data_IF_211389126768
#
_entry.id   IF_211389126768
#
_cell.length_a   1.000
_cell.length_b   1.000
_cell.length_c   1.000
_cell.angle_alpha   90.00
_cell.angle_beta   90.00
_cell.angle_gamma   90.00
#
_symmetry.space_group_name_H-M   'P 1'
#
loop_
_entity.id
_entity.type
_entity.pdbx_description
1 polymer ?
#
# COMPACT_ATOMS: atom_id res chain seq x y z
N UNK A 1 -14.32 82.11 -17.07
CA UNK A 1 -14.67 80.58 -17.32
C UNK A 1 -13.43 80.06 -16.95
N UNK A 2 -12.98 80.08 -15.71
CA UNK A 2 -11.45 79.00 -15.22
C UNK A 2 -12.50 78.06 -13.76
N UNK A 3 -13.93 78.75 -13.13
CA UNK A 3 -14.20 78.32 -12.15
C UNK A 3 -15.02 76.71 -12.43
N UNK A 4 -15.13 76.20 -13.65
CA UNK A 4 -16.26 75.32 -13.81
C UNK A 4 -15.24 74.17 -14.05
N UNK A 5 -14.15 74.31 -14.82
CA UNK A 5 -13.18 73.35 -14.95
C UNK A 5 -12.63 72.79 -12.80
N UNK A 6 -12.45 73.46 -12.37
CA UNK A 6 -12.30 73.08 -11.14
C UNK A 6 -12.97 72.04 -10.03
N UNK A 7 -14.77 72.58 -10.57
CA UNK A 7 -15.62 72.21 -9.84
C UNK A 7 -15.82 70.39 -10.43
N UNK A 8 -15.90 70.85 -11.44
CA UNK A 8 -15.56 69.30 -12.49
C UNK A 8 -14.34 68.31 -11.74
N UNK A 9 -13.44 68.88 -11.53
CA UNK A 9 -12.19 67.93 -11.33
C UNK A 9 -12.68 67.75 -9.84
N UNK A 10 -13.04 68.57 -8.93
CA UNK A 10 -13.37 68.04 -7.50
C UNK A 10 -14.32 67.13 -7.66
N UNK A 11 -14.93 66.90 -8.07
CA UNK A 11 -16.65 66.26 -8.44
C UNK A 11 -16.16 65.05 -8.44
N UNK A 12 -14.97 64.71 -10.18
CA UNK A 12 -14.28 63.76 -10.13
C UNK A 12 -13.55 62.92 -9.06
N UNK A 13 -12.63 63.81 -8.39
CA UNK A 13 -11.79 63.07 -7.71
C UNK A 13 -12.69 62.78 -6.28
N UNK A 14 -13.65 63.03 -6.13
CA UNK A 14 -15.02 62.62 -4.55
C UNK A 14 -15.12 61.30 -5.14
N UNK A 15 -15.95 61.41 -6.44
CA UNK A 15 -16.01 60.08 -6.70
C UNK A 15 -15.42 58.78 -6.73
N UNK A 16 -14.40 58.86 -7.29
CA UNK A 16 -12.77 57.99 -6.85
C UNK A 16 -12.76 57.77 -5.47
N UNK A 17 -12.46 58.77 -4.96
CA UNK A 17 -12.51 58.42 -3.42
C UNK A 17 -13.57 57.69 -2.79
N UNK A 18 -14.77 58.19 -3.17
CA UNK A 18 -16.53 57.11 -2.86
C UNK A 18 -16.22 55.66 -3.25
N UNK A 19 -15.93 55.65 -5.00
CA UNK A 19 -15.77 54.24 -5.16
C UNK A 19 -14.25 53.26 -5.07
N UNK A 20 -13.10 54.19 -4.28
CA UNK A 20 -11.89 53.15 -3.61
C UNK A 20 -12.77 53.18 -2.14
N UNK A 21 -13.21 53.97 -1.46
CA UNK A 21 -13.66 53.55 0.39
C UNK A 21 -14.73 52.50 0.21
N UNK A 22 -15.55 52.23 -0.70
CA UNK A 22 -16.83 51.46 -1.41
C UNK A 22 -16.21 49.93 -1.65
N UNK A 23 -14.74 49.90 -2.51
CA UNK A 23 -14.39 48.77 -3.03
C UNK A 23 -13.20 48.56 -1.65
N UNK A 24 -12.54 48.80 -1.23
CA UNK A 24 -12.04 48.89 0.36
C UNK A 24 -12.55 48.04 1.41
N UNK A 25 -14.02 48.73 1.45
CA UNK A 25 -15.10 47.98 2.41
C UNK A 25 -16.01 46.83 2.03
N UNK A 26 -15.74 46.85 0.66
CA UNK A 26 -16.04 45.49 0.15
C UNK A 26 -15.11 43.91 0.10
N UNK A 27 -13.71 44.58 -0.19
CA UNK A 27 -12.08 43.70 -0.02
C UNK A 27 -12.40 43.28 1.80
N UNK A 28 -12.70 44.34 2.89
CA UNK A 28 -12.78 44.10 3.99
C UNK A 28 -13.87 43.05 4.38
N UNK A 29 -14.99 43.78 3.88
CA UNK A 29 -16.22 42.43 4.23
C UNK A 29 -16.16 40.67 3.62
N UNK A 30 -15.72 40.87 2.43
CA UNK A 30 -15.21 39.44 1.91
C UNK A 30 -13.92 38.99 2.75
N UNK A 31 -13.47 39.76 3.33
CA UNK A 31 -11.91 39.46 4.31
C UNK A 31 -12.28 39.14 5.49
N UNK A 32 -13.06 39.37 6.42
CA UNK A 32 -13.62 39.07 7.33
C UNK A 32 -15.27 38.15 7.05
N UNK A 33 -15.68 38.10 6.44
CA UNK A 33 -16.67 36.42 5.74
C UNK A 33 -16.27 35.65 6.07
N UNK A 34 -14.80 35.65 4.93
CA UNK A 34 -14.48 34.19 4.47
C UNK A 34 -13.46 33.73 5.89
N UNK A 35 -12.62 34.68 6.57
CA UNK A 35 -12.34 34.37 7.95
C UNK A 35 -12.67 33.84 8.97
N UNK A 36 -14.02 34.38 9.13
CA UNK A 36 -15.07 34.08 11.10
C UNK A 36 -16.18 33.49 10.39
N UNK A 37 -17.11 33.22 8.82
CA UNK A 37 -17.67 32.79 8.82
C UNK A 37 -17.28 31.11 7.76
N UNK A 38 -16.41 31.38 7.02
CA UNK A 38 -16.25 30.26 6.51
C UNK A 38 -14.83 29.86 6.19
N UNK A 39 -14.29 30.10 7.59
CA UNK A 39 -12.75 29.98 8.15
C UNK A 39 -12.72 28.68 8.90
N UNK A 40 -13.10 28.19 9.91
CA UNK A 40 -13.78 27.12 10.00
C UNK A 40 -13.68 25.66 8.93
N UNK A 41 -14.91 26.12 8.00
CA UNK A 41 -15.52 25.07 7.02
C UNK A 41 -13.86 24.93 6.42
N UNK A 42 -13.11 25.95 5.74
CA UNK A 42 -11.90 25.61 5.20
C UNK A 42 -10.79 24.76 5.64
N UNK A 43 -10.74 25.28 6.88
CA UNK A 43 -9.76 24.94 7.75
C UNK A 43 -9.97 23.14 7.74
N UNK A 44 -11.34 22.51 7.93
CA UNK A 44 -11.51 21.65 8.31
C UNK A 44 -11.14 20.70 6.52
N UNK A 45 -11.88 21.41 5.47
CA UNK A 45 -11.78 20.78 3.94
C UNK A 45 -9.81 20.98 3.70
N UNK A 46 -9.39 21.84 4.12
CA UNK A 46 -8.07 21.92 4.42
C UNK A 46 -7.37 20.76 4.86
N UNK A 47 -7.79 20.31 6.58
CA UNK A 47 -7.33 19.32 7.19
C UNK A 47 -7.72 17.72 6.26
N UNK A 48 -9.21 17.82 5.62
CA UNK A 48 -9.47 16.60 5.28
C UNK A 48 -8.32 15.95 3.52
N UNK A 49 -7.94 17.22 3.19
CA UNK A 49 -6.69 17.26 2.23
C UNK A 49 -5.44 17.30 2.20
N UNK A 50 -5.07 17.58 3.31
CA UNK A 50 -3.66 17.28 3.85
C UNK A 50 -3.17 16.17 4.46
N UNK A 51 -4.50 15.37 5.12
CA UNK A 51 -4.44 14.31 5.85
C UNK A 51 -4.38 12.97 5.41
N UNK A 52 -3.12 12.17 5.23
CA UNK A 52 -3.07 11.14 4.45
C UNK A 52 -3.81 9.73 5.44
N UNK A 53 -3.65 8.94 5.27
CA UNK A 53 -4.00 7.87 6.73
C UNK A 53 -4.04 6.78 5.55
N UNK A 54 -2.96 6.07 6.09
CA UNK A 54 -1.90 4.80 6.10
C UNK A 54 -2.60 3.72 6.92
N UNK A 55 -2.64 2.55 5.76
CA UNK A 55 -3.77 1.24 6.35
C UNK A 55 -2.29 0.63 7.07
N UNK A 56 -1.94 0.18 8.23
CA UNK A 56 -1.31 -0.81 8.59
C UNK A 56 -1.40 -1.88 8.58
N UNK A 57 -1.32 -3.22 7.60
CA UNK A 57 -1.89 -4.18 7.79
C UNK A 57 -1.02 -4.86 8.97
N UNK A 58 -2.00 -5.36 9.90
CA UNK A 58 -1.77 -6.72 10.99
C UNK A 58 -1.29 -7.92 10.48
N UNK A 59 -0.39 -8.95 10.93
CA UNK A 59 -0.15 -10.21 10.77
C UNK A 59 -1.25 -10.70 11.26
N UNK A 60 -1.53 -11.94 10.64
CA UNK A 60 -2.58 -13.10 10.49
C UNK A 60 -2.03 -14.01 11.25
N UNK A 61 -2.70 -14.25 12.33
CA UNK A 61 -2.34 -15.28 13.51
C UNK A 61 -1.76 -16.79 12.78
N UNK A 62 -0.92 -17.27 13.42
CA UNK A 62 -0.02 -18.48 13.65
C UNK A 62 -1.17 -19.93 13.94
N UNK A 63 -1.30 -20.67 12.92
CA UNK A 63 -2.32 -22.20 12.98
C UNK A 63 -0.99 -22.76 13.89
N UNK A 64 -0.64 -23.55 14.62
CA UNK A 64 -0.32 -24.55 14.83
C UNK A 64 -0.82 -26.31 15.26
N UNK A 65 -0.07 -27.05 15.04
CA UNK A 65 -0.76 -27.99 15.39
C UNK A 65 -0.65 -28.77 17.18
N UNK A 66 -0.96 -30.04 17.46
CA UNK A 66 -0.52 -29.86 19.06
C UNK A 66 0.46 -29.87 19.99
N UNK A 67 1.70 -30.09 18.93
CA UNK A 67 3.09 -30.13 19.01
C UNK A 67 3.65 -28.53 19.05
N UNK A 68 2.83 -27.34 18.91
CA UNK A 68 3.15 -26.21 18.69
C UNK A 68 4.37 -25.91 17.30
N UNK A 69 4.24 -27.49 16.43
CA UNK A 69 4.74 -26.95 14.83
C UNK A 69 3.62 -26.26 14.42
N UNK A 70 4.43 -25.00 13.25
CA UNK A 70 3.83 -24.12 12.27
C UNK A 70 3.13 -25.01 11.25
N UNK A 71 1.90 -24.73 11.43
CA UNK A 71 0.98 -25.48 10.13
C UNK A 71 1.00 -24.07 9.07
N UNK A 72 0.78 -22.63 9.38
CA UNK A 72 0.41 -21.87 8.79
C UNK A 72 0.81 -20.59 9.32
N UNK A 73 1.48 -19.77 8.70
CA UNK A 73 1.92 -18.16 9.70
C UNK A 73 1.90 -17.19 8.49
N UNK A 74 1.77 -16.05 9.24
CA UNK A 74 2.18 -14.82 8.01
C UNK A 74 3.67 -14.74 7.80
N UNK A 75 4.10 -14.45 6.52
CA UNK A 75 5.61 -13.79 6.77
C UNK A 75 5.18 -12.43 6.18
N UNK A 76 6.18 -11.84 6.39
CA UNK A 76 6.72 -10.40 5.41
C UNK A 76 7.13 -10.68 4.32
N UNK A 77 6.46 -9.47 3.53
CA UNK A 77 6.97 -9.63 2.20
C UNK A 77 6.51 -8.47 1.13
N UNK A 78 7.28 -7.59 0.38
CA UNK A 78 7.07 -6.15 -0.24
C UNK A 78 5.95 -6.31 -1.67
N UNK A 79 5.50 -5.31 -1.82
CA UNK A 79 5.02 -4.58 -2.97
C UNK A 79 5.76 -3.44 -3.36
N UNK A 80 5.98 -4.13 -4.77
CA UNK A 80 6.88 -3.29 -5.17
C UNK A 80 5.83 -2.33 -6.37
N UNK A 81 6.44 -0.63 -6.26
CA UNK A 81 5.14 0.16 -6.53
C UNK A 81 6.45 1.00 -7.63
N UNK A 82 5.61 1.72 -8.64
CA UNK A 82 6.02 2.71 -9.30
C UNK A 82 5.31 4.10 -9.28
N UNK A 83 5.67 4.90 -8.80
CA UNK A 83 4.89 6.07 -9.23
C UNK A 83 5.72 6.99 -10.49
N UNK A 84 4.99 6.95 -11.28
CA UNK A 84 5.15 7.57 -13.23
C UNK A 84 5.37 9.11 -12.52
N UNK A 85 5.05 9.74 -12.15
CA UNK A 85 4.94 11.14 -11.32
C UNK A 85 6.17 11.42 -11.10
N UNK A 86 6.51 10.66 -10.06
CA UNK A 86 8.11 11.38 -9.14
C UNK A 86 9.05 10.62 -9.87
N UNK A 87 9.01 9.26 -10.66
CA UNK A 87 9.72 8.86 -11.60
C UNK A 87 10.08 10.08 -13.21
N UNK A 88 9.09 10.73 -14.09
CA UNK A 88 9.44 11.57 -14.66
C UNK A 88 9.74 13.33 -14.37
N UNK A 89 9.36 12.99 -13.26
CA UNK A 89 9.89 14.68 -12.54
C UNK A 89 11.20 14.74 -12.20
N UNK A 90 11.96 13.28 -11.76
CA UNK A 90 13.14 13.05 -11.82
C UNK A 90 13.91 12.96 -12.89
N UNK A 91 13.75 11.92 -13.64
CA UNK A 91 13.73 12.09 -14.96
C UNK A 91 14.30 13.12 -15.62
N UNK A 92 13.16 14.68 -15.58
CA UNK A 92 13.09 15.58 -16.71
C UNK A 92 14.40 16.86 -15.50
N UNK A 93 14.75 16.20 -14.09
CA UNK A 93 15.50 17.26 -13.31
C UNK A 93 16.88 16.67 -13.37
N UNK A 94 16.96 15.51 -14.36
CA UNK A 94 18.13 15.06 -14.32
C UNK A 94 19.69 15.58 -15.33
N UNK A 95 20.79 16.43 -14.36
CA UNK A 95 21.92 16.72 -14.94
C UNK A 95 22.84 16.15 -14.68
N UNK A 96 23.97 16.84 -15.76
CA UNK A 96 24.76 16.51 -16.10
C UNK A 96 26.31 16.83 -15.44
N UNK A 97 27.62 15.98 -14.79
CA UNK A 97 28.47 16.70 -14.36
C UNK A 97 28.55 18.25 -13.92
N UNK A 98 28.52 18.85 -15.46
CA UNK A 98 28.94 20.52 -15.14
C UNK A 98 27.49 21.41 -15.20
N UNK A 99 26.28 20.53 -14.63
CA UNK A 99 25.35 21.11 -14.08
C UNK A 99 24.01 21.65 -14.92
N UNK A 100 24.33 21.09 -16.32
CA UNK A 100 23.43 21.36 -17.59
C UNK A 100 22.48 20.05 -17.48
N UNK A 101 21.19 20.44 -18.37
CA UNK A 101 20.70 19.29 -18.32
C UNK A 101 20.93 18.10 -19.79
N UNK A 102 20.37 16.83 -19.12
CA UNK A 102 20.69 15.47 -20.03
C UNK A 102 20.15 15.75 -21.21
N UNK A 103 20.72 15.63 -22.58
CA UNK A 103 20.27 14.92 -23.30
C UNK A 103 19.23 14.02 -23.37
N UNK A 104 18.50 14.66 -24.41
CA UNK A 104 17.07 13.26 -24.63
C UNK A 104 17.24 12.06 -25.29
N UNK A 105 18.46 11.66 -25.16
CA UNK A 105 18.99 10.52 -25.17
C UNK A 105 19.27 10.01 -24.12
N UNK A 106 20.13 10.07 -23.12
CA UNK A 106 20.61 9.86 -21.90
C UNK A 106 19.32 9.83 -20.82
N UNK A 107 18.22 10.59 -21.15
CA UNK A 107 17.12 10.44 -20.45
C UNK A 107 16.45 9.09 -20.73
N UNK A 108 16.60 9.17 -22.22
CA UNK A 108 15.64 7.78 -22.48
C UNK A 108 16.44 6.26 -22.09
N UNK A 109 17.85 6.51 -22.12
CA UNK A 109 18.72 5.40 -21.62
C UNK A 109 18.69 5.11 -20.11
N UNK A 110 18.25 6.09 -18.84
CA UNK A 110 17.89 6.00 -17.67
C UNK A 110 16.28 5.49 -17.54
N UNK A 111 15.27 5.72 -18.53
CA UNK A 111 14.04 5.10 -18.53
C UNK A 111 14.52 3.33 -18.90
N UNK A 112 15.35 3.06 -20.13
CA UNK A 112 15.56 2.23 -20.28
C UNK A 112 16.10 1.05 -19.03
N UNK A 113 17.34 1.69 -18.43
CA UNK A 113 17.69 1.25 -17.47
C UNK A 113 16.84 0.10 -16.68
N UNK A 114 16.06 1.53 -15.81
CA UNK A 114 15.28 1.17 -15.15
C UNK A 114 13.89 -0.03 -15.44
N UNK A 115 13.56 0.58 -16.68
CA UNK A 115 12.31 -0.73 -17.16
C UNK A 115 13.39 -2.22 -16.79
N UNK A 116 14.19 -2.44 -18.12
CA UNK A 116 15.36 -3.49 -18.09
C UNK A 116 15.82 -4.26 -16.79
N UNK A 117 15.93 -3.50 -15.63
CA UNK A 117 16.87 -3.78 -14.57
C UNK A 117 15.60 -4.62 -13.96
N UNK A 118 14.56 -3.47 -13.59
CA UNK A 118 13.32 -4.06 -12.76
C UNK A 118 12.69 -4.94 -13.37
N UNK A 119 12.41 -5.20 -14.58
CA UNK A 119 11.83 -6.15 -15.45
C UNK A 119 12.64 -7.88 -14.88
N UNK A 120 14.22 -7.91 -15.28
CA UNK A 120 14.81 -8.81 -15.18
C UNK A 120 14.91 -9.36 -13.09
N UNK A 121 14.73 -8.22 -12.43
CA UNK A 121 14.64 -8.91 -10.86
C UNK A 121 13.42 -9.20 -10.59
N UNK A 122 12.36 -8.34 -11.40
CA UNK A 122 10.69 -8.89 -10.61
C UNK A 122 10.39 -9.78 -11.57
N UNK A 123 11.14 -10.43 -12.69
CA UNK A 123 10.55 -11.50 -13.40
C UNK A 123 9.57 -11.36 -14.32
N UNK A 124 9.30 -10.02 -14.69
CA UNK A 124 8.16 -9.16 -15.64
C UNK A 124 8.59 -8.93 -17.06
N UNK A 125 7.18 -8.91 -17.59
CA UNK A 125 7.53 -8.35 -18.96
C UNK A 125 7.71 -6.76 -18.88
N UNK A 126 8.95 -6.20 -20.15
CA UNK A 126 9.38 -4.76 -19.64
C UNK A 126 8.23 -4.48 -20.92
N UNK A 127 7.34 -4.50 -21.37
CA UNK A 127 6.21 -4.19 -21.85
C UNK A 127 5.02 -3.71 -20.55
N UNK A 128 4.86 -4.37 -19.52
CA UNK A 128 3.73 -3.98 -18.71
C UNK A 128 4.70 -2.83 -17.50
N UNK A 129 5.70 -2.44 -17.32
CA UNK A 129 6.69 -1.59 -17.34
C UNK A 129 6.38 -0.64 -17.90
N UNK A 130 6.74 -0.56 -19.36
CA UNK A 130 6.24 0.45 -20.03
C UNK A 130 4.80 0.89 -19.74
N UNK A 131 3.69 0.19 -20.18
CA UNK A 131 2.22 0.42 -19.85
C UNK A 131 2.28 1.17 -18.50
N UNK A 132 2.69 0.93 -17.11
CA UNK A 132 2.46 1.47 -16.51
C UNK A 132 2.97 3.05 -16.34
N UNK A 133 4.19 2.99 -17.30
CA UNK A 133 4.66 4.49 -17.45
C UNK A 133 3.90 5.21 -18.19
N UNK A 134 2.62 5.15 -18.92
CA UNK A 134 1.51 5.96 -20.13
C UNK A 134 0.91 6.68 -18.97
N UNK A 135 1.25 6.67 -17.78
CA UNK A 135 0.02 6.75 -16.95
C UNK A 135 0.78 8.29 -15.82
N UNK A 136 1.31 9.04 -16.84
CA UNK A 136 2.47 9.79 -16.39
C UNK A 136 1.85 11.05 -14.90
N UNK A 137 0.50 10.70 -14.89
CA UNK A 137 0.36 11.69 -13.68
C UNK A 137 0.16 10.49 -11.94
N UNK A 138 0.09 9.39 -12.26
CA UNK A 138 -0.10 8.25 -11.43
C UNK A 138 1.01 8.64 -9.98
N UNK A 139 0.96 8.57 -9.01
CA UNK A 139 1.68 8.31 -8.05
C UNK A 139 1.88 6.46 -7.50
N UNK A 140 0.93 6.10 -8.00
CA UNK A 140 0.09 4.54 -7.54
C UNK A 140 0.33 3.65 -8.53
N UNK A 141 1.39 3.01 -9.06
CA UNK A 141 1.32 2.21 -9.99
C UNK A 141 2.04 0.20 -9.23
N UNK A 142 1.76 -0.29 -8.90
CA UNK A 142 1.97 -2.22 -8.46
C UNK A 142 2.81 -2.70 -9.75
N UNK A 143 3.73 -2.84 -9.75
CA UNK A 143 4.81 -3.46 -10.63
C UNK A 143 4.66 -4.93 -10.47
N UNK A 144 5.01 -5.31 -8.85
CA UNK A 144 4.78 -6.86 -8.69
C UNK A 144 4.40 -6.52 -7.16
N UNK A 145 3.68 -7.65 -6.70
CA UNK A 145 3.02 -7.65 -5.21
C UNK A 145 3.60 -8.60 -4.45
N UNK A 146 3.85 -9.08 -3.26
CA UNK A 146 4.17 -9.65 -2.41
C UNK A 146 5.46 -10.37 -2.46
N UNK A 147 6.85 -9.86 -3.05
CA UNK A 147 7.93 -10.46 -3.42
C UNK A 147 8.51 -10.62 -1.54
N UNK A 148 9.31 -11.56 -1.99
CA UNK A 148 10.34 -11.59 -0.72
C UNK A 148 11.45 -10.93 -0.87
N UNK A 149 12.02 -10.98 1.00
CA UNK A 149 13.37 -9.60 1.17
C UNK A 149 14.25 -10.17 0.14
N UNK A 150 14.56 -11.11 -0.20
CA UNK A 150 15.84 -11.17 -0.92
C UNK A 150 15.52 -10.21 -2.09
N UNK A 151 14.40 -10.33 -3.07
CA UNK A 151 14.24 -9.67 -4.07
C UNK A 151 14.31 -8.02 -3.76
N UNK A 152 13.31 -8.03 -2.12
CA UNK A 152 12.91 -6.79 -2.21
C UNK A 152 13.78 -5.71 -2.37
N UNK A 153 15.36 -6.54 -0.96
CA UNK A 153 16.82 -6.15 -1.10
C UNK A 153 17.62 -5.50 -2.48
N UNK A 154 17.39 -6.78 -3.39
CA UNK A 154 17.72 -6.21 -4.59
C UNK A 154 17.48 -4.91 -5.73
N UNK A 155 15.93 -5.34 -5.69
CA UNK A 155 15.40 -4.06 -5.81
C UNK A 155 15.73 -2.83 -5.24
N UNK A 156 16.30 -2.31 -3.96
CA UNK A 156 16.69 -1.68 -2.73
C UNK A 156 17.86 -1.10 -3.69
N UNK A 157 19.02 -1.78 -3.58
CA UNK A 157 20.11 -1.87 -3.74
C UNK A 157 20.13 -1.29 -6.07
N UNK A 158 18.99 -1.92 -6.61
CA UNK A 158 19.29 -1.75 -8.01
C UNK A 158 18.89 -0.10 -8.34
N UNK A 159 18.15 0.02 -7.41
CA UNK A 159 17.72 1.41 -7.32
C UNK A 159 18.13 2.48 -6.78
N UNK A 160 19.44 2.15 -5.61
CA UNK A 160 20.09 3.06 -5.25
C UNK A 160 21.61 3.07 -5.87
N UNK A 161 21.94 2.05 -6.78
CA UNK A 161 23.20 2.00 -7.57
C UNK A 161 23.01 2.69 -8.82
N UNK A 162 21.54 3.37 -9.25
CA UNK A 162 21.13 3.47 -10.14
C UNK A 162 20.56 5.47 -10.11
N UNK A 163 20.56 5.69 -9.04
CA UNK A 163 19.71 6.74 -8.79
C UNK A 163 18.59 7.14 -9.31
N UNK A 164 17.64 5.75 -9.26
CA UNK A 164 16.36 5.80 -9.90
C UNK A 164 15.26 6.34 -8.96
N UNK A 165 14.50 7.36 -9.14
CA UNK A 165 13.36 8.10 -8.06
C UNK A 165 12.18 7.36 -8.81
N UNK A 166 11.05 7.72 -7.68
CA UNK A 166 9.51 7.21 -8.01
C UNK A 166 9.16 5.33 -7.87
N UNK A 167 10.67 4.58 -7.23
CA UNK A 167 10.39 2.84 -7.14
C UNK A 167 9.97 3.27 -5.19
N UNK A 168 8.98 2.73 -4.82
CA UNK A 168 9.07 2.52 -3.46
C UNK A 168 8.45 1.41 -2.82
N UNK A 169 8.91 0.34 -2.04
CA UNK A 169 8.48 -0.35 -1.35
C UNK A 169 7.37 -0.82 -0.29
N UNK A 170 6.80 -1.15 -0.43
CA UNK A 170 5.30 -0.95 0.63
C UNK A 170 5.40 -2.16 1.59
N UNK A 171 5.44 -2.74 2.58
CA UNK A 171 5.11 -3.63 3.31
C UNK A 171 4.26 -4.40 2.92
N UNK A 172 3.50 -5.51 3.23
CA UNK A 172 2.70 -6.37 2.61
C UNK A 172 3.19 -7.91 4.01
N UNK A 173 2.07 -8.67 4.31
CA UNK A 173 2.03 -9.81 4.70
C UNK A 173 1.61 -11.01 3.38
N UNK A 174 2.47 -12.11 3.79
CA UNK A 174 1.67 -13.42 2.67
C UNK A 174 1.48 -14.53 3.74
N UNK A 175 0.38 -15.55 3.40
CA UNK A 175 0.06 -16.64 4.28
C UNK A 175 1.18 -17.34 3.85
N UNK A 176 1.88 -17.96 4.32
CA UNK A 176 2.84 -19.44 4.08
C UNK A 176 2.88 -20.62 4.84
N UNK A 177 2.44 -21.60 4.32
CA UNK A 177 2.10 -22.82 5.05
C UNK A 177 3.80 -23.64 4.39
N UNK A 178 4.41 -24.23 5.71
CA UNK A 178 5.42 -24.80 5.64
C UNK A 178 5.57 -26.03 5.06
N UNK A 179 4.41 -26.88 5.25
CA UNK A 179 4.03 -28.48 4.75
C UNK A 179 3.63 -28.32 3.38
N UNK A 180 3.17 -27.08 3.02
CA UNK A 180 2.59 -27.37 1.27
C UNK A 180 1.31 -27.92 1.70
N UNK A 181 0.66 -28.90 1.09
CA UNK A 181 -0.60 -29.41 0.76
C UNK A 181 -0.88 -30.24 2.23
N UNK A 182 0.45 -30.41 3.23
CA UNK A 182 -0.38 -30.98 4.50
C UNK A 182 -1.82 -30.32 5.23
N UNK A 183 -2.96 -31.33 5.02
CA UNK A 183 -4.06 -30.66 6.00
C UNK A 183 -4.55 -30.04 5.27
N UNK A 184 -4.47 -29.63 3.82
CA UNK A 184 -4.91 -28.41 3.28
C UNK A 184 -6.49 -28.51 3.33
N UNK A 185 -7.30 -29.51 3.20
CA UNK A 185 -8.50 -29.45 3.13
C UNK A 185 -9.00 -28.62 4.86
N UNK A 186 -8.23 -29.44 5.74
CA UNK A 186 -9.03 -28.63 6.98
C UNK A 186 -8.68 -27.47 7.20
N UNK A 187 -7.11 -27.15 7.21
CA UNK A 187 -6.47 -25.75 7.72
C UNK A 187 -6.98 -24.89 5.95
N UNK A 188 -7.42 -25.15 5.42
CA UNK A 188 -7.91 -24.18 4.07
C UNK A 188 -6.47 -23.49 3.50
N UNK A 189 -7.53 -22.39 3.01
CA UNK A 189 -6.26 -21.16 2.26
C UNK A 189 -7.18 -19.80 2.71
N UNK A 190 -5.99 -18.74 1.67
CA UNK A 190 -6.07 -17.79 1.89
C UNK A 190 -6.78 -17.52 0.69
N UNK A 191 -7.19 -15.53 0.62
CA UNK A 191 -6.83 -14.99 -1.01
C UNK A 191 -6.12 -14.38 -0.95
N UNK A 192 -5.58 -13.34 -1.67
CA UNK A 192 -4.70 -12.72 -2.58
C UNK A 192 -4.94 -11.23 -1.26
N UNK A 193 -5.53 -10.81 -0.64
CA UNK A 193 -6.06 -10.07 0.43
C UNK A 193 -5.98 -10.67 2.18
N UNK A 194 -5.17 -11.58 1.88
CA UNK A 194 -4.84 -12.71 3.50
C UNK A 194 -6.50 -12.76 4.09
N UNK A 195 -7.28 -12.77 3.25
CA UNK A 195 -8.90 -12.79 3.86
C UNK A 195 -9.11 -14.83 3.82
N UNK A 196 -9.33 -15.32 4.76
CA UNK A 196 -9.75 -16.74 4.76
C UNK A 196 -10.67 -16.87 3.57
N UNK A 197 -10.57 -18.33 2.96
CA UNK A 197 -11.79 -18.34 2.01
C UNK A 197 -11.95 -20.09 1.96
N UNK A 198 -11.40 -20.56 2.69
CA UNK A 198 -12.06 -22.43 3.02
C UNK A 198 -11.08 -23.01 4.15
N UNK A 199 -11.86 -23.69 5.09
CA UNK A 199 -11.38 -24.23 6.04
C UNK A 199 -11.19 -23.35 6.99
N UNK A 200 -10.57 -24.11 8.39
CA UNK A 200 -10.08 -23.17 9.67
C UNK A 200 -9.65 -21.77 8.99
N UNK A 201 -9.29 -21.68 8.29
CA UNK A 201 -8.80 -20.24 7.96
C UNK A 201 -9.94 -18.97 7.56
N UNK A 202 -10.91 -20.01 6.85
CA UNK A 202 -12.30 -19.47 6.40
C UNK A 202 -13.14 -19.24 7.94
N UNK A 203 -13.18 -20.55 9.03
CA UNK A 203 -14.35 -20.56 10.37
C UNK A 203 -13.72 -19.37 11.08
N UNK A 204 -12.33 -19.24 11.25
CA UNK A 204 -11.39 -19.09 12.25
C UNK A 204 -11.10 -17.31 11.53
N UNK A 205 -11.68 -16.61 11.02
CA UNK A 205 -10.86 -15.59 9.93
C UNK A 205 -10.97 -14.41 10.78
N UNK A 206 -12.34 -14.16 11.81
CA UNK A 206 -12.34 -13.05 12.30
C UNK A 206 -11.61 -13.18 13.68
N UNK A 207 -11.00 -14.19 13.90
CA UNK A 207 -9.81 -14.47 15.18
C UNK A 207 -8.60 -14.48 14.58
N UNK A 208 -8.01 -14.79 13.38
CA UNK A 208 -6.76 -14.70 12.91
C UNK A 208 -6.22 -13.46 12.36
N UNK A 209 -7.31 -12.52 11.91
CA UNK A 209 -6.68 -11.77 10.69
C UNK A 209 -6.48 -10.36 11.35
N UNK A 210 -6.65 -9.98 12.64
CA UNK A 210 -6.58 -8.98 13.61
C UNK A 210 -6.87 -7.76 13.24
N UNK A 211 -6.67 -6.73 13.51
CA UNK A 211 -7.04 -5.38 13.55
C UNK A 211 -6.02 -4.39 12.49
N UNK A 212 -5.97 -3.83 11.57
CA UNK A 212 -5.16 -3.50 11.05
C UNK A 212 -4.94 -2.01 11.90
N UNK A 213 -3.68 -1.68 11.92
CA UNK A 213 -3.37 -0.15 12.11
C UNK A 213 -3.70 1.16 11.20
N UNK A 214 -3.12 2.18 12.08
CA UNK A 214 -3.43 3.27 10.98
C UNK A 214 -2.42 4.26 11.27
N UNK A 215 -2.09 4.85 10.34
CA UNK A 215 -0.99 6.25 10.83
C UNK A 215 -1.61 7.47 9.75
N UNK A 216 -1.82 8.32 10.65
CA UNK A 216 -2.64 8.95 9.78
C UNK A 216 -1.46 10.68 10.28
N UNK A 217 -1.12 11.08 8.96
CA UNK A 217 0.11 12.22 8.89
C UNK A 217 -0.17 12.98 8.19
N UNK A 218 0.36 14.44 8.41
CA UNK A 218 -0.63 15.66 7.31
C UNK A 218 0.64 15.33 6.19
N UNK A 219 0.46 15.93 5.27
CA UNK A 219 1.33 16.12 3.95
C UNK A 219 0.49 17.63 3.41
N UNK A 220 2.13 18.26 2.82
CA UNK A 220 1.61 19.46 1.68
C UNK A 220 1.31 19.20 0.29
N UNK A 221 1.12 20.09 -0.09
CA UNK A 221 -0.18 20.02 -1.52
C UNK A 221 0.84 19.19 -2.33
N UNK A 222 2.33 19.01 -1.98
CA UNK A 222 3.47 18.47 -3.27
C UNK A 222 3.79 17.49 -2.13
N UNK A 223 3.17 16.52 -1.42
CA UNK A 223 3.57 15.22 -0.47
C UNK A 223 4.43 15.24 0.14
N UNK A 224 4.99 16.20 0.96
CA UNK A 224 6.04 16.70 1.79
C UNK A 224 5.26 16.63 3.10
N UNK A 225 6.17 15.56 4.26
CA UNK A 225 5.40 15.15 5.45
C UNK A 225 6.08 16.76 5.97
N UNK A 226 4.82 17.62 6.85
CA UNK A 226 5.02 18.66 7.43
C UNK A 226 5.88 18.81 8.49
N UNK A 227 6.53 19.26 8.97
CA UNK A 227 7.36 18.91 10.30
C UNK A 227 6.93 19.54 11.41
N UNK A 228 5.71 20.06 11.44
CA UNK A 228 5.20 20.69 12.84
C UNK A 228 3.90 19.65 12.55
N UNK A 229 3.63 18.88 11.52
CA UNK A 229 2.00 18.00 11.58
C UNK A 229 1.95 17.30 12.63
N UNK A 230 0.63 17.12 13.16
CA UNK A 230 -0.47 16.21 13.58
C UNK A 230 0.27 14.73 13.09
N UNK A 231 0.65 14.05 13.53
CA UNK A 231 1.26 12.64 13.25
C UNK A 231 0.08 11.68 14.48
N UNK A 232 -0.62 11.10 13.87
CA UNK A 232 -1.04 9.82 15.50
C UNK A 232 -0.89 8.62 14.74
N UNK A 233 -0.63 7.70 15.24
CA UNK A 233 0.25 6.54 15.03
C UNK A 233 -0.38 5.84 15.73
N UNK A 234 -1.70 4.57 15.13
CA UNK A 234 -2.75 3.13 15.59
C UNK A 234 -1.92 2.46 15.24
N UNK A 235 -1.24 1.36 16.57
CA UNK A 235 -0.54 0.24 15.96
C UNK A 235 -1.66 -0.73 15.99
N UNK A 236 -0.98 -2.03 14.44
CA UNK A 236 -1.97 -2.89 14.27
C UNK A 236 -1.62 -3.96 15.57
N UNK A 237 -2.55 -4.77 15.87
CA UNK A 237 -2.84 -5.42 16.37
C UNK A 237 -2.93 -6.94 15.93
N UNK A 238 -1.64 -7.97 16.24
CA UNK A 238 -1.96 -9.26 15.26
C UNK A 238 -2.72 -9.95 15.11
N UNK A 239 -3.40 -11.10 14.95
CA UNK A 239 -4.13 -12.19 14.86
C UNK A 239 -4.00 -12.93 15.84
N UNK A 240 -4.65 -13.51 16.50
CA UNK A 240 -4.80 -14.54 17.99
C UNK A 240 -4.33 -16.01 17.39
N UNK A 241 -3.25 -16.54 17.37
CA UNK A 241 -3.62 -17.78 17.29
C UNK A 241 -4.28 -19.14 17.41
N UNK A 242 -3.97 -20.34 16.80
CA UNK A 242 -4.81 -21.20 17.04
C UNK A 242 -3.84 -22.53 16.76
N UNK A 243 -4.31 -23.54 18.00
CA UNK A 243 -3.59 -24.28 18.59
C UNK A 243 -4.31 -25.23 18.35
N UNK A 244 -4.26 -26.79 17.10
CA UNK A 244 -5.24 -27.35 16.84
C UNK A 244 -4.85 -28.73 17.66
N UNK A 245 -5.54 -29.64 17.59
CA UNK A 245 -5.74 -31.32 17.71
C UNK A 245 -4.45 -31.92 17.01
N UNK A 246 -4.54 -31.50 15.98
CA UNK A 246 -3.87 -32.71 14.38
C UNK A 246 -2.67 -32.42 14.97
N UNK A 247 -2.01 -33.46 14.55
CA UNK A 247 -0.37 -33.75 15.17
C UNK A 247 -0.30 -34.40 13.48
N UNK A 248 0.75 -33.35 13.09
CA UNK A 248 1.66 -33.20 11.83
C UNK A 248 2.07 -34.34 11.17
N UNK A 249 2.65 -35.52 12.30
CA UNK A 249 3.37 -36.88 12.18
C UNK A 249 2.19 -37.49 11.71
N UNK A 250 1.28 -37.69 12.44
CA UNK A 250 -0.02 -38.70 11.86
C UNK A 250 -1.08 -38.07 10.88
N UNK A 251 -1.03 -37.05 10.45
CA UNK A 251 -1.76 -36.14 9.64
C UNK A 251 -0.42 -36.77 8.14
N UNK A 252 0.71 -36.98 8.28
CA UNK A 252 1.35 -36.67 7.36
C UNK A 252 1.60 -38.96 7.03
N UNK A 253 1.66 -39.54 7.80
CA UNK A 253 1.07 -40.95 7.78
C UNK A 253 0.27 -41.05 7.26
N UNK A 254 -1.51 -40.72 7.27
CA UNK A 254 -2.18 -40.84 6.94
C UNK A 254 -3.16 -40.29 5.89
N UNK A 255 -1.99 -39.45 4.71
CA UNK A 255 -2.11 -38.72 3.71
C UNK A 255 -1.14 -39.93 2.91
N UNK A 256 -0.11 -40.28 3.47
CA UNK A 256 0.56 -41.03 2.71
C UNK A 256 0.17 -42.50 2.39
N UNK A 257 -0.49 -43.04 3.40
CA UNK A 257 -1.22 -44.06 3.20
C UNK A 257 -2.34 -43.83 2.22
N UNK A 258 -3.19 -43.35 2.48
CA UNK A 258 -4.18 -42.68 1.46
C UNK A 258 -3.43 -42.45 0.31
N UNK A 259 -2.94 -41.90 -0.12
CA UNK A 259 -1.97 -41.50 -1.22
C UNK A 259 -1.97 -42.91 -2.17
N UNK A 260 -1.01 -43.94 -1.28
CA UNK A 260 -0.64 -45.46 -1.83
C UNK A 260 -1.89 -46.17 -2.18
N UNK A 261 -2.80 -46.26 -0.96
CA UNK A 261 -4.32 -46.45 -1.08
C UNK A 261 -5.06 -46.58 -2.09
N UNK A 262 -4.83 -44.83 -3.11
CA UNK A 262 -5.40 -43.99 -4.17
C UNK A 262 -5.07 -44.51 -5.10
N UNK A 263 -3.61 -44.81 -5.42
CA UNK A 263 -2.73 -45.59 -6.37
C UNK A 263 -3.00 -46.73 -6.75
N UNK A 264 -3.27 -47.56 -6.23
CA UNK A 264 -3.46 -48.97 -5.68
C UNK A 264 -4.66 -49.90 -6.40
N UNK A 265 -5.60 -48.55 -5.72
CA UNK A 265 -7.20 -49.53 -6.11
C UNK A 265 -7.87 -48.28 -6.99
N UNK A 266 -7.71 -47.34 -7.07
CA UNK A 266 -7.86 -46.07 -8.06
C UNK A 266 -9.34 -45.88 -7.77
N UNK A 267 -10.18 -45.57 -6.81
CA UNK A 267 -11.36 -45.68 -6.16
C UNK A 267 -11.73 -44.36 -6.83
N UNK A 268 -13.19 -44.43 -7.22
CA UNK A 268 -13.96 -43.42 -8.39
C UNK A 268 -14.19 -42.29 -7.82
N UNK A 269 -14.26 -42.40 -6.32
CA UNK A 269 -14.58 -41.27 -5.48
C UNK A 269 -13.76 -40.69 -4.60
N UNK A 270 -12.42 -41.14 -4.78
CA UNK A 270 -11.10 -40.58 -3.43
C UNK A 270 -11.34 -40.87 -2.21
N UNK A 271 -10.64 -41.11 -1.40
CA UNK A 271 -10.46 -41.86 -0.38
C UNK A 271 -10.77 -40.84 0.75
N UNK A 272 -10.90 -41.07 2.40
CA UNK A 272 -10.42 -39.97 3.63
C UNK A 272 -10.62 -41.10 4.60
N UNK A 273 -9.86 -40.29 5.50
CA UNK A 273 -9.20 -41.09 6.72
C UNK A 273 -9.43 -39.93 7.64
N UNK A 274 -9.88 -40.83 8.99
CA UNK A 274 -9.84 -39.47 10.29
C UNK A 274 -8.76 -40.36 11.33
N UNK A 275 -8.23 -39.92 11.98
CA UNK A 275 -7.51 -40.43 13.57
C UNK A 275 -8.21 -39.72 14.63
N UNK A 276 -8.62 -40.45 15.40
CA UNK A 276 -9.24 -39.62 16.45
C UNK A 276 -8.82 -40.22 18.03
N UNK A 277 -8.45 -39.60 18.99
CA UNK A 277 -8.02 -40.01 20.40
C UNK A 277 -9.45 -39.99 21.28
N UNK A 278 -9.24 -41.75 21.16
CA UNK A 278 -10.84 -41.84 21.92
C UNK A 278 -10.70 -40.98 23.75
N UNK A 279 -10.04 -41.00 23.79
CA UNK A 279 -9.93 -40.11 25.41
C UNK A 279 -10.52 -39.08 25.65
N UNK A 280 -10.30 -38.30 24.76
CA UNK A 280 -10.12 -36.53 24.82
C UNK A 280 -11.37 -36.63 23.66
N UNK A 281 -11.73 -37.26 22.26
CA UNK A 281 -12.47 -37.08 21.39
C UNK A 281 -12.04 -35.80 20.48
N UNK A 282 -10.47 -35.86 20.53
CA UNK A 282 -9.76 -34.96 19.49
C UNK A 282 -9.03 -35.34 18.65
N UNK A 283 -9.69 -34.65 17.52
CA UNK A 283 -9.05 -35.36 16.21
C UNK A 283 -7.59 -35.00 15.60
N UNK A 284 -6.95 -36.29 15.30
CA UNK A 284 -5.19 -36.35 15.44
C UNK A 284 -4.74 -36.21 13.78
N UNK A 285 -5.61 -36.69 12.77
CA UNK A 285 -5.30 -36.40 11.86
C UNK A 285 -6.75 -36.41 10.81
#
# INVERSE_FOLDING_TARGET
MADGAGKKMKQRTLAICCFMTVFLGWILYNLVYRSLITGEELKARAADQQLQDISITANRGTIYDCNMNVLAQSATVWDVILSPKDFYKAKNSLKDEEGNDLSQAEKDAYERTMIDGLAEILEVEPSSIEEHLTHTESMYRELKRKVVKDVADEVTAFVADNDIAGIYLQVNTKRFYPYDDLASSVIGFTNYDNQGVYGLEAEYNSILSGTPGRQISAKNAVGETLPTSYEQYYPAQDGNSLVLTIDQVAQHYLEKTLDATIAQHAPAEGAAGIVMDVNTGGILA
#
